data_IF_321916272373
#
_entry.id   IF_321916272373
#
_cell.length_a   1.000
_cell.length_b   1.000
_cell.length_c   1.000
_cell.angle_alpha   90.00
_cell.angle_beta   90.00
_cell.angle_gamma   90.00
#
_symmetry.space_group_name_H-M   'P 1'
#
loop_
_entity.id
_entity.type
_entity.pdbx_description
1 polymer ?
#
# COMPACT_ATOMS: atom_id res chain seq x y z
N UNK A 1 24.99 -21.15 32.64
CA UNK A 1 24.44 -20.17 31.49
C UNK A 1 22.94 -20.44 31.61
N UNK A 2 22.58 -18.98 32.74
CA UNK A 2 21.04 -18.71 32.43
C UNK A 2 20.68 -17.82 31.57
N UNK A 3 19.99 -18.44 30.57
CA UNK A 3 19.04 -17.82 29.49
C UNK A 3 18.37 -16.95 30.25
N UNK A 4 18.17 -16.27 30.70
CA UNK A 4 17.49 -15.24 31.35
C UNK A 4 16.54 -15.23 29.84
N UNK A 5 14.73 -15.44 30.48
CA UNK A 5 13.81 -15.47 29.84
C UNK A 5 13.57 -14.34 29.64
N UNK A 6 13.58 -13.38 28.78
CA UNK A 6 13.14 -12.08 28.32
C UNK A 6 11.72 -11.99 28.36
N UNK A 7 10.95 -11.55 29.69
CA UNK A 7 9.16 -11.38 29.92
C UNK A 7 8.80 -10.58 28.92
N UNK A 8 7.59 -10.79 28.99
CA UNK A 8 6.65 -9.66 28.40
C UNK A 8 6.93 -8.44 28.77
N UNK A 9 7.29 -7.50 27.72
CA UNK A 9 7.22 -5.88 28.62
C UNK A 9 6.29 -5.05 27.89
N UNK A 10 5.63 -4.03 28.58
CA UNK A 10 4.60 -3.01 28.88
C UNK A 10 5.89 -1.46 28.09
N UNK A 11 5.70 -1.00 27.44
CA UNK A 11 5.87 0.53 27.66
C UNK A 11 5.04 1.66 26.86
N UNK A 12 5.01 2.44 28.01
CA UNK A 12 4.25 4.23 27.08
C UNK A 12 5.34 4.48 26.87
N UNK A 13 4.82 5.50 25.35
CA UNK A 13 5.52 6.33 25.09
C UNK A 13 4.50 7.59 24.54
N UNK A 14 5.35 8.89 24.71
CA UNK A 14 4.38 9.81 24.27
C UNK A 14 4.83 10.31 22.93
N UNK A 15 3.68 10.80 22.08
CA UNK A 15 3.68 10.80 20.43
C UNK A 15 3.69 12.19 20.26
N UNK A 16 2.92 13.07 21.33
CA UNK A 16 2.83 14.74 20.99
C UNK A 16 3.39 15.54 22.18
N UNK A 17 3.72 16.60 21.69
CA UNK A 17 4.50 17.44 22.66
C UNK A 17 3.89 18.24 23.98
N UNK A 18 2.48 18.25 23.84
CA UNK A 18 1.60 18.56 24.60
C UNK A 18 1.15 17.05 25.39
N UNK A 19 1.98 15.68 25.10
CA UNK A 19 1.48 14.30 25.78
C UNK A 19 0.75 14.35 25.54
N UNK A 20 -0.88 14.58 24.83
CA UNK A 20 -1.86 14.05 24.83
C UNK A 20 -1.92 12.91 24.22
N UNK A 21 -1.14 12.20 23.05
CA UNK A 21 -0.93 11.69 22.53
C UNK A 21 -0.32 10.38 22.90
N UNK A 22 -0.38 9.48 23.39
CA UNK A 22 0.50 8.09 24.17
C UNK A 22 0.20 6.89 23.06
N UNK A 23 1.61 6.24 23.12
CA UNK A 23 1.45 4.66 22.61
C UNK A 23 1.71 4.03 23.66
N UNK A 24 0.86 3.09 23.94
CA UNK A 24 1.44 1.99 24.90
C UNK A 24 1.44 0.93 24.23
N UNK A 25 2.46 0.05 24.03
CA UNK A 25 3.39 -1.57 23.39
C UNK A 25 3.52 -2.21 24.20
N UNK A 26 3.45 -3.31 23.98
CA UNK A 26 3.18 -4.54 24.29
C UNK A 26 4.08 -5.16 23.37
N UNK A 27 5.20 -5.77 24.34
CA UNK A 27 6.04 -6.80 23.27
C UNK A 27 5.78 -8.02 23.79
N UNK A 28 5.94 -8.98 22.99
CA UNK A 28 6.04 -10.51 23.45
C UNK A 28 7.22 -10.88 23.74
N UNK A 29 7.60 -11.80 24.43
CA UNK A 29 8.94 -11.98 24.59
C UNK A 29 9.68 -12.02 23.52
N UNK A 30 11.31 -11.74 23.68
CA UNK A 30 12.20 -11.94 22.41
C UNK A 30 12.60 -12.85 21.72
N UNK A 31 12.26 -14.20 22.15
CA UNK A 31 12.25 -16.03 21.91
C UNK A 31 10.99 -16.13 21.08
N UNK A 32 9.61 -15.70 21.40
CA UNK A 32 8.45 -15.82 20.65
C UNK A 32 8.10 -14.81 19.57
N UNK A 33 9.00 -13.44 19.46
CA UNK A 33 8.63 -12.28 19.19
C UNK A 33 9.07 -13.06 17.30
N UNK A 34 7.46 -12.67 16.28
CA UNK A 34 7.24 -13.24 15.09
C UNK A 34 8.30 -12.13 14.18
N UNK A 35 8.53 -10.81 14.70
CA UNK A 35 8.73 -9.63 13.67
C UNK A 35 7.12 -8.83 13.55
N UNK A 36 5.91 -9.64 13.63
CA UNK A 36 4.72 -8.61 12.87
C UNK A 36 4.63 -8.05 14.10
N UNK A 37 4.16 -6.73 13.63
CA UNK A 37 2.92 -5.49 14.85
C UNK A 37 2.35 -5.39 14.30
N UNK A 38 1.20 -5.04 15.57
CA UNK A 38 -0.34 -4.06 15.19
C UNK A 38 -0.22 -2.92 15.71
N UNK A 39 -0.74 -2.03 15.40
CA UNK A 39 -1.11 -0.41 15.92
C UNK A 39 -2.50 -0.60 15.92
N UNK A 40 -3.25 -0.05 17.26
CA UNK A 40 -4.75 -0.61 17.45
C UNK A 40 -4.83 0.89 17.53
N UNK A 41 -5.84 1.56 16.82
CA UNK A 41 -6.97 2.37 17.08
C UNK A 41 -8.60 2.34 17.80
N UNK A 42 -8.71 2.21 19.42
CA UNK A 42 -9.89 2.09 19.56
C UNK A 42 -10.70 3.21 18.94
N UNK A 43 -11.66 2.50 19.02
CA UNK A 43 -13.37 3.71 18.92
C UNK A 43 -13.78 4.52 19.59
N UNK A 44 -14.55 5.05 19.75
CA UNK A 44 -15.50 5.93 20.18
C UNK A 44 -16.15 7.50 19.58
N UNK A 45 -16.43 7.02 18.36
CA UNK A 45 -16.94 8.40 17.54
C UNK A 45 -15.81 9.63 17.51
N UNK A 46 -14.95 10.02 17.49
CA UNK A 46 -13.92 10.82 17.73
C UNK A 46 -14.27 11.75 18.88
N UNK A 47 -15.13 11.18 19.83
CA UNK A 47 -15.54 12.03 20.70
C UNK A 47 -15.00 11.21 22.33
N UNK A 48 -14.66 10.08 22.80
CA UNK A 48 -14.10 9.57 23.64
C UNK A 48 -13.02 8.42 22.83
N UNK A 49 -11.98 7.69 23.67
CA UNK A 49 -11.77 6.55 23.50
C UNK A 49 -11.84 5.02 24.30
N UNK A 50 -12.61 3.90 23.44
CA UNK A 50 -12.60 2.92 24.28
C UNK A 50 -11.24 2.11 24.58
N UNK A 51 -10.42 2.62 25.51
CA UNK A 51 -9.22 2.51 25.70
C UNK A 51 -8.95 0.79 25.71
N UNK A 52 -9.82 0.10 26.89
CA UNK A 52 -9.31 -1.15 27.24
C UNK A 52 -10.16 -1.83 26.73
N UNK A 53 -11.56 -2.26 26.50
CA UNK A 53 -11.69 -3.09 25.55
C UNK A 53 -11.91 -3.20 24.20
N UNK A 54 -11.33 -2.22 23.29
CA UNK A 54 -10.91 -2.08 21.75
C UNK A 54 -9.28 -1.68 21.95
N UNK A 55 -8.72 -1.71 22.99
CA UNK A 55 -7.41 -1.64 23.31
C UNK A 55 -6.74 -2.21 23.51
N UNK A 56 -6.70 -1.96 25.18
CA UNK A 56 -5.57 -2.79 25.68
C UNK A 56 -5.79 -4.83 25.94
N UNK A 57 -7.29 -4.73 26.07
CA UNK A 57 -7.52 -6.05 26.54
C UNK A 57 -7.67 -7.14 24.95
N UNK A 58 -6.97 -6.64 24.09
CA UNK A 58 -6.29 -7.33 22.71
C UNK A 58 -4.65 -7.70 22.91
N UNK A 59 -4.01 -6.89 23.95
CA UNK A 59 -2.43 -7.44 24.31
C UNK A 59 -2.21 -9.12 24.58
N UNK A 60 -2.92 -9.89 25.63
CA UNK A 60 -2.93 -10.69 25.51
C UNK A 60 -2.60 -11.59 24.15
N UNK A 61 -3.78 -11.74 23.40
CA UNK A 61 -3.80 -12.37 22.35
C UNK A 61 -2.75 -11.99 20.94
N UNK A 62 -2.54 -10.95 20.54
CA UNK A 62 -1.49 -10.82 20.00
C UNK A 62 0.03 -11.26 20.65
N UNK A 63 0.29 -10.77 21.78
CA UNK A 63 1.65 -11.85 22.70
C UNK A 63 1.40 -13.04 22.55
N UNK A 64 0.44 -13.73 22.66
CA UNK A 64 0.73 -15.32 22.69
C UNK A 64 0.76 -16.14 20.95
N UNK A 65 0.63 -15.19 20.44
CA UNK A 65 1.16 -14.82 19.27
C UNK A 65 2.57 -14.41 18.12
N UNK A 66 3.12 -14.27 19.56
CA UNK A 66 4.51 -13.75 19.54
C UNK A 66 4.56 -12.03 18.17
N UNK A 67 3.23 -11.43 18.03
CA UNK A 67 2.90 -10.29 17.78
C UNK A 67 3.28 -9.03 18.83
N UNK A 68 4.13 -8.34 18.35
CA UNK A 68 3.98 -6.68 19.13
C UNK A 68 2.66 -6.11 18.74
N UNK A 69 1.90 -5.45 19.79
CA UNK A 69 0.79 -4.66 19.79
C UNK A 69 0.81 -3.65 20.49
N UNK A 70 0.58 -2.45 20.28
CA UNK A 70 0.39 -1.09 20.32
C UNK A 70 -1.21 -0.61 20.07
N UNK A 71 -1.21 0.05 21.47
CA UNK A 71 -2.60 0.77 21.59
C UNK A 71 -2.58 2.24 21.35
N UNK A 72 -2.97 2.72 20.53
CA UNK A 72 -2.93 4.67 20.37
C UNK A 72 -3.92 5.51 21.24
N UNK A 73 -3.75 5.99 21.87
CA UNK A 73 -4.18 6.95 22.38
C UNK A 73 -4.32 8.56 21.57
N UNK A 74 -4.76 8.57 20.42
CA UNK A 74 -5.24 9.66 19.50
C UNK A 74 -5.79 10.28 20.13
N UNK A 75 -5.17 11.58 19.98
CA UNK A 75 -5.77 13.47 20.41
C UNK A 75 -7.36 13.23 19.38
N UNK A 76 -8.40 13.79 19.98
CA UNK A 76 -9.50 13.46 19.32
C UNK A 76 -9.24 15.11 18.47
N UNK A 77 -10.45 14.78 17.53
CA UNK A 77 -10.10 15.87 15.84
C UNK A 77 -10.49 17.15 16.26
N UNK A 78 -11.71 17.58 17.23
CA UNK A 78 -12.75 18.79 17.47
C UNK A 78 -12.74 19.43 15.65
N UNK A 79 -12.75 18.53 14.81
CA UNK A 79 -13.12 19.56 13.56
C UNK A 79 -11.68 19.53 13.10
N UNK A 80 -10.52 19.12 13.39
CA UNK A 80 -9.62 19.12 12.95
C UNK A 80 -9.02 17.88 12.36
N UNK A 81 -9.38 16.99 11.72
CA UNK A 81 -8.61 16.05 11.33
C UNK A 81 -7.53 15.43 10.82
N UNK A 82 -6.25 16.48 10.63
CA UNK A 82 -4.64 16.21 10.75
C UNK A 82 -4.38 15.57 12.43
N UNK A 83 -5.12 16.03 13.44
CA UNK A 83 -4.42 15.95 14.76
C UNK A 83 -4.85 14.75 14.47
N UNK A 84 -5.27 13.59 15.02
CA UNK A 84 -5.59 12.23 14.88
C UNK A 84 -4.79 11.41 13.59
N UNK A 85 -4.93 12.00 12.73
CA UNK A 85 -4.12 11.45 11.55
C UNK A 85 -2.28 11.46 11.75
N UNK A 86 -1.99 12.41 11.89
CA UNK A 86 -0.52 12.56 12.41
C UNK A 86 -0.04 11.81 13.85
N UNK A 87 -1.20 11.70 14.99
CA UNK A 87 -1.13 11.07 16.05
C UNK A 87 -0.43 9.45 15.34
N UNK A 88 -1.69 8.57 14.56
CA UNK A 88 -1.71 7.56 13.64
C UNK A 88 0.08 7.49 13.07
N UNK A 89 0.11 8.60 12.02
CA UNK A 89 1.33 8.49 11.54
C UNK A 89 2.85 8.18 12.35
N UNK A 90 2.73 8.92 13.16
CA UNK A 90 3.53 9.07 14.62
C UNK A 90 3.78 7.51 15.07
N UNK A 91 2.64 7.26 15.06
CA UNK A 91 2.97 5.96 16.17
C UNK A 91 3.42 4.89 15.02
N UNK A 92 2.35 4.58 13.67
CA UNK A 92 3.30 3.96 12.42
C UNK A 92 4.70 3.96 12.56
N UNK A 93 5.11 5.39 12.54
CA UNK A 93 6.92 5.68 12.33
C UNK A 93 7.63 4.87 13.64
N UNK A 94 6.69 5.06 14.76
CA UNK A 94 7.45 4.52 16.15
C UNK A 94 7.95 3.33 16.29
N UNK A 95 6.72 2.43 15.77
CA UNK A 95 7.38 1.31 15.91
C UNK A 95 8.08 0.70 14.66
N UNK A 96 8.94 1.23 13.72
CA UNK A 96 9.63 1.16 12.64
C UNK A 96 10.23 1.69 13.11
N UNK A 97 10.85 2.55 13.56
CA UNK A 97 12.21 3.50 13.92
C UNK A 97 12.48 2.84 15.47
N UNK A 98 11.82 2.14 16.09
CA UNK A 98 11.95 1.31 17.21
C UNK A 98 11.91 -0.39 16.59
N UNK A 99 12.26 -0.86 15.40
CA UNK A 99 12.06 -2.37 15.17
C UNK A 99 12.78 -3.48 15.62
N UNK A 100 14.16 -2.36 15.12
CA UNK A 100 15.52 -3.54 15.82
C UNK A 100 15.77 -3.74 17.20
N UNK A 101 15.38 -2.91 17.84
CA UNK A 101 15.13 -2.81 19.73
C UNK A 101 14.11 -3.60 20.13
N UNK A 102 12.76 -3.62 19.30
CA UNK A 102 11.55 -4.36 19.93
C UNK A 102 11.27 -5.66 19.32
N UNK A 103 12.46 -6.24 18.09
CA UNK A 103 12.39 -7.79 17.60
C UNK A 103 10.99 -7.66 16.80
N UNK A 104 11.18 -6.12 16.14
CA UNK A 104 9.95 -5.88 14.73
C UNK A 104 10.44 -5.88 13.07
N UNK A 105 9.60 -6.48 12.55
CA UNK A 105 10.02 -6.54 10.94
C UNK A 105 9.06 -5.57 10.97
N UNK A 106 10.57 -4.45 9.95
CA UNK A 106 9.75 -2.92 9.51
C UNK A 106 8.31 -3.27 8.38
N UNK A 107 8.86 -3.90 7.93
CA UNK A 107 7.99 -4.11 6.62
C UNK A 107 6.75 -5.21 6.59
N UNK A 108 6.42 -5.53 8.23
CA UNK A 108 5.15 -6.52 8.53
C UNK A 108 4.87 -5.52 9.73
N UNK A 109 4.17 -4.42 9.80
CA UNK A 109 3.48 -3.62 10.55
C UNK A 109 2.40 -3.27 10.34
N UNK A 110 1.32 -4.08 11.01
CA UNK A 110 -0.38 -3.30 10.27
C UNK A 110 -1.04 -2.16 11.08
N UNK A 111 -2.32 -2.10 10.89
CA UNK A 111 -3.07 -1.23 11.72
C UNK A 111 -4.32 -1.82 11.83
N UNK A 112 -4.72 -1.58 13.14
CA UNK A 112 -6.00 -1.93 13.57
C UNK A 112 -7.11 -0.99 13.65
N UNK A 113 -8.33 -0.86 13.91
CA UNK A 113 -9.44 -0.22 14.56
C UNK A 113 -10.77 -0.82 14.58
N UNK A 114 -11.42 0.10 15.57
CA UNK A 114 -12.50 0.07 15.80
C UNK A 114 -13.51 1.31 15.55
N UNK A 115 -15.01 0.77 14.79
CA UNK A 115 -15.93 1.92 14.68
C UNK A 115 -14.81 3.23 14.32
N UNK A 116 -14.86 4.26 14.82
CA UNK A 116 -14.48 5.58 14.20
C UNK A 116 -12.74 5.27 14.44
N UNK A 117 -12.60 4.40 14.92
CA UNK A 117 -10.96 4.04 15.00
C UNK A 117 -10.40 3.18 13.81
N UNK A 118 -11.62 2.35 13.15
CA UNK A 118 -12.01 1.81 12.17
C UNK A 118 -11.53 2.52 11.09
N UNK A 119 -12.18 3.69 11.20
CA UNK A 119 -12.04 4.78 10.19
C UNK A 119 -10.70 5.51 9.71
N UNK A 120 -9.88 6.09 11.08
CA UNK A 120 -8.62 6.26 11.22
C UNK A 120 -7.54 5.57 10.58
N UNK A 121 -8.18 4.15 10.61
CA UNK A 121 -6.84 3.32 10.56
C UNK A 121 -7.09 2.97 8.69
N UNK A 122 -8.31 3.24 8.40
CA UNK A 122 -8.47 2.57 7.05
C UNK A 122 -8.31 3.97 6.51
N UNK A 123 -7.98 5.31 6.68
CA UNK A 123 -7.30 6.65 6.03
C UNK A 123 -5.93 6.47 6.43
N UNK A 124 -5.51 5.61 7.01
CA UNK A 124 -3.87 5.75 7.23
C UNK A 124 -3.49 4.58 6.06
N UNK A 125 -4.40 3.66 6.27
CA UNK A 125 -3.59 2.69 4.86
C UNK A 125 -4.22 2.55 3.67
N UNK A 126 -4.97 4.00 3.16
CA UNK A 126 -5.52 4.37 2.13
C UNK A 126 -4.56 5.46 1.45
N UNK A 127 -4.62 5.97 2.06
CA UNK A 127 -3.90 7.96 1.91
C UNK A 127 -2.42 8.45 2.94
N UNK A 128 -1.97 8.05 3.53
CA UNK A 128 -0.81 7.73 4.42
C UNK A 128 0.32 8.09 3.35
N UNK A 129 1.43 8.53 3.58
CA UNK A 129 2.88 8.26 3.12
C UNK A 129 3.50 6.90 3.13
N UNK A 130 3.87 6.72 2.30
CA UNK A 130 4.45 4.75 1.64
C UNK A 130 5.60 4.78 3.27
N UNK A 131 5.92 5.81 3.30
CA UNK A 131 6.75 5.33 4.76
C UNK A 131 6.48 4.97 5.96
N UNK A 132 5.15 5.54 6.23
CA UNK A 132 4.52 5.16 7.40
C UNK A 132 2.94 4.19 7.24
N UNK A 133 2.62 3.87 5.63
CA UNK A 133 1.69 3.39 5.49
C UNK A 133 1.47 1.83 6.10
N UNK A 134 0.39 1.18 6.75
CA UNK A 134 0.85 0.34 6.59
C UNK A 134 0.84 -0.85 5.98
N UNK A 135 1.47 -2.25 6.56
CA UNK A 135 1.26 -3.52 5.80
C UNK A 135 0.20 -4.00 5.69
N UNK A 136 -0.68 -4.17 6.72
CA UNK A 136 -1.81 -4.83 6.77
C UNK A 136 -3.01 -4.13 7.52
N UNK A 137 -4.32 -4.35 7.30
CA UNK A 137 -5.12 -3.57 7.71
C UNK A 137 -6.33 -4.52 8.85
N UNK A 138 -6.73 -4.23 9.63
CA UNK A 138 -7.94 -5.27 10.40
C UNK A 138 -8.86 -4.06 11.20
N UNK A 139 -10.12 -4.54 10.48
CA UNK A 139 -11.14 -3.15 10.63
C UNK A 139 -12.35 -4.64 11.00
N UNK A 140 -12.74 -3.59 12.42
CA UNK A 140 -14.19 -4.12 13.04
C UNK A 140 -14.95 -3.31 13.20
N UNK A 141 -16.06 -3.86 12.69
CA UNK A 141 -17.41 -2.66 12.52
C UNK A 141 -16.87 -1.12 12.23
N UNK A 142 -16.22 -0.62 10.97
CA UNK A 142 -15.40 0.10 10.55
C UNK A 142 -16.39 1.36 10.38
N UNK A 143 -16.48 2.55 10.98
CA UNK A 143 -16.93 4.14 10.08
C UNK A 143 -16.12 3.66 8.97
N UNK A 144 -16.65 4.23 8.12
CA UNK A 144 -16.00 4.02 6.58
C UNK A 144 -15.90 5.53 5.51
N UNK A 145 -17.28 5.75 5.24
CA UNK A 145 -17.86 6.72 4.75
C UNK A 145 -17.82 8.05 5.79
N UNK A 146 -17.49 9.21 5.36
CA UNK A 146 -17.29 10.37 6.17
C UNK A 146 -18.43 11.29 5.43
N UNK A 147 -19.61 10.46 4.34
CA UNK A 147 -20.61 11.46 4.22
C UNK A 147 -21.44 11.10 5.50
N UNK A 148 -22.26 12.23 5.96
CA UNK A 148 -23.23 12.36 7.37
C UNK A 148 -24.42 10.96 7.17
N UNK A 149 -24.91 10.85 5.87
CA UNK A 149 -26.40 10.28 5.32
C UNK A 149 -25.14 8.63 4.88
N UNK A 150 -24.19 8.16 4.87
CA UNK A 150 -24.00 6.80 4.55
C UNK A 150 -23.39 6.44 5.91
N UNK A 151 -22.32 6.91 6.43
CA UNK A 151 -21.70 6.98 7.50
C UNK A 151 -22.28 7.13 8.94
N UNK A 152 -21.39 7.14 10.09
CA UNK A 152 -21.71 7.67 11.23
C UNK A 152 -21.93 8.82 11.52
N UNK A 153 -23.05 9.51 11.39
CA UNK A 153 -22.85 10.77 11.53
C UNK A 153 -21.86 12.01 12.62
N UNK A 154 -22.57 11.42 13.81
CA UNK A 154 -21.38 12.14 14.94
C UNK A 154 -19.80 11.61 14.67
N UNK A 155 -18.88 10.63 14.03
CA UNK A 155 -17.87 10.56 13.66
C UNK A 155 -17.58 11.49 12.82
N UNK A 156 -18.41 12.18 11.71
CA UNK A 156 -18.82 12.64 10.22
C UNK A 156 -18.27 14.27 10.89
N UNK A 157 -18.94 14.43 11.78
CA UNK A 157 -19.40 16.12 12.64
C UNK A 157 -17.43 16.24 13.20
N UNK A 158 -17.71 15.16 14.22
CA UNK A 158 -15.97 15.50 14.78
C UNK A 158 -14.89 15.53 13.97
N UNK A 159 -14.58 14.64 13.16
CA UNK A 159 -13.62 14.55 12.26
C UNK A 159 -13.34 15.56 11.39
N UNK A 160 -14.60 16.09 10.53
CA UNK A 160 -14.86 17.12 9.01
C UNK A 160 -14.89 18.29 10.22
N UNK A 161 -15.56 18.57 10.97
CA UNK A 161 -15.91 20.09 11.52
C UNK A 161 -16.58 20.85 10.81
N UNK A 162 -16.20 21.65 9.97
CA UNK A 162 -17.08 22.65 9.51
C UNK A 162 -16.98 22.51 7.66
N UNK A 163 -16.48 21.64 7.67
CA UNK A 163 -16.39 20.68 6.18
C UNK A 163 -17.35 19.80 6.11
N UNK A 164 -18.09 19.26 7.43
CA UNK A 164 -19.07 18.17 7.00
C UNK A 164 -20.10 18.11 5.62
N UNK A 165 -20.43 19.45 5.07
CA UNK A 165 -21.00 19.52 3.91
C UNK A 165 -20.14 19.76 2.55
N UNK A 166 -19.15 19.52 2.67
CA UNK A 166 -17.99 19.47 1.51
C UNK A 166 -17.76 18.50 1.00
N UNK A 167 -18.58 18.39 -0.31
CA UNK A 167 -18.00 17.01 -0.97
C UNK A 167 -16.72 16.75 -1.12
N UNK A 168 -15.59 17.62 -1.73
CA UNK A 168 -14.68 17.32 -2.10
C UNK A 168 -13.57 16.55 -0.60
N UNK A 169 -13.91 17.31 0.63
CA UNK A 169 -13.38 16.90 1.43
C UNK A 169 -13.92 15.35 2.09
N UNK A 170 -15.43 15.66 1.76
CA UNK A 170 -16.02 14.26 2.37
C UNK A 170 -15.79 13.23 1.61
N UNK A 171 -15.31 12.93 0.33
CA UNK A 171 -14.68 12.04 -0.72
C UNK A 171 -13.29 11.97 -0.50
N UNK A 172 -12.50 12.94 0.23
CA UNK A 172 -11.53 12.35 0.15
C UNK A 172 -11.34 11.66 1.41
N UNK A 173 -11.87 11.97 2.57
CA UNK A 173 -11.72 11.32 3.71
C UNK A 173 -13.24 9.90 4.13
N UNK A 174 -13.46 9.63 2.70
CA UNK A 174 -14.21 8.38 2.88
C UNK A 174 -13.61 7.23 1.90
N UNK A 175 -12.91 6.35 2.91
CA UNK A 175 -11.74 5.32 2.55
C UNK A 175 -12.85 4.44 1.28
N UNK A 176 -13.27 3.97 1.37
CA UNK A 176 -13.86 3.51 0.21
C UNK A 176 -13.56 4.47 -1.25
N UNK A 177 -13.20 5.53 -1.22
CA UNK A 177 -12.91 6.21 -2.45
C UNK A 177 -11.70 6.56 -2.80
N UNK A 178 -10.72 6.33 -1.58
CA UNK A 178 -9.62 6.33 -1.73
C UNK A 178 -8.71 5.08 -1.91
N UNK A 179 -9.32 3.76 -2.36
CA UNK A 179 -8.95 2.43 -2.52
C UNK A 179 -7.84 2.66 -3.99
N UNK A 180 -6.22 2.48 -3.70
CA UNK A 180 -5.53 2.51 -4.56
C UNK A 180 -5.35 1.05 -5.01
N UNK A 181 -5.24 0.10 -6.05
CA UNK A 181 -4.49 -0.49 -6.57
C UNK A 181 -2.82 -0.52 -6.44
N UNK A 182 -2.46 -1.37 -6.19
CA UNK A 182 -0.72 -2.09 -5.28
C UNK A 182 -0.42 -1.54 -4.16
N UNK A 183 -1.28 -0.36 -3.88
CA UNK A 183 -0.80 0.69 -2.58
C UNK A 183 -1.42 0.72 -1.42
N UNK A 184 -2.90 0.09 -1.70
CA UNK A 184 -3.46 0.25 -0.34
C UNK A 184 -3.39 -1.65 -0.21
N UNK A 185 -3.34 -1.59 1.65
CA UNK A 185 -2.62 -3.09 1.70
C UNK A 185 -4.09 -3.62 1.95
N UNK A 186 -3.53 -5.06 2.50
CA UNK A 186 -4.29 -6.47 2.51
C UNK A 186 -5.09 -5.81 3.65
N UNK A 187 -6.83 -6.33 3.87
CA UNK A 187 -7.46 -5.95 4.83
C UNK A 187 -8.38 -7.18 5.47
N UNK A 188 -8.61 -7.31 6.31
CA UNK A 188 -9.59 -8.49 6.87
C UNK A 188 -10.29 -7.65 7.68
N UNK A 189 -11.49 -7.52 7.63
CA UNK A 189 -13.22 -6.62 7.86
C UNK A 189 -14.07 -7.76 8.46
N UNK A 190 -14.16 -7.27 9.97
CA UNK A 190 -15.54 -8.00 10.61
C UNK A 190 -16.37 -6.94 10.82
N UNK A 191 -17.83 -7.66 10.80
CA UNK A 191 -19.00 -6.50 11.06
C UNK A 191 -20.19 -7.46 11.37
N UNK A 192 -21.31 -7.19 12.01
CA UNK A 192 -22.21 -7.44 12.45
C UNK A 192 -23.52 -7.47 11.51
N UNK A 193 -24.59 -7.93 10.94
CA UNK A 193 -25.65 -7.79 10.35
C UNK A 193 -26.38 -6.68 10.70
N UNK A 194 -26.92 -7.18 12.05
CA UNK A 194 -27.39 -6.08 13.26
C UNK A 194 -26.76 -4.85 13.64
N UNK A 195 -26.20 -4.15 12.74
CA UNK A 195 -25.65 -3.04 13.75
C UNK A 195 -26.20 -1.97 12.93
N UNK A 196 -26.58 -1.07 13.95
CA UNK A 196 -27.58 0.13 13.92
C UNK A 196 -27.27 1.47 14.42
N UNK A 197 -25.87 1.48 14.96
CA UNK A 197 -24.52 2.31 14.81
C UNK A 197 -23.88 3.27 13.52
N UNK A 198 -23.30 2.22 12.99
CA UNK A 198 -22.44 1.72 11.98
C UNK A 198 -23.40 0.63 10.99
N UNK A 199 -23.70 1.53 10.00
CA UNK A 199 -24.65 0.32 8.94
C UNK A 199 -23.25 0.00 7.97
N UNK A 200 -23.44 -1.88 8.47
CA UNK A 200 -22.63 -2.77 7.37
C UNK A 200 -22.33 -1.97 5.97
N UNK A 201 -23.76 -2.47 5.59
CA UNK A 201 -23.43 -2.67 4.14
C UNK A 201 -23.13 -0.88 3.34
N UNK A 202 -23.18 0.06 3.92
CA UNK A 202 -23.07 1.57 3.70
C UNK A 202 -21.50 1.58 4.20
N UNK A 203 -20.65 0.94 5.05
CA UNK A 203 -19.20 1.10 5.70
C UNK A 203 -18.35 -0.04 5.03
N UNK A 204 -18.63 -1.31 6.35
CA UNK A 204 -17.78 -2.59 5.23
C UNK A 204 -18.20 -2.83 4.17
N UNK A 205 -19.16 -3.32 3.77
CA UNK A 205 -19.33 -4.12 2.52
C UNK A 205 -19.31 -2.79 1.52
N UNK A 206 -19.58 -1.11 1.24
CA UNK A 206 -19.08 -0.45 0.69
C UNK A 206 -17.42 -0.44 0.86
N UNK A 207 -16.23 -1.00 1.70
CA UNK A 207 -14.79 -1.18 1.65
C UNK A 207 -14.67 -1.72 1.00
N UNK A 208 -15.08 -3.40 1.36
CA UNK A 208 -14.57 -4.36 0.69
C UNK A 208 -14.73 -4.31 -0.59
N UNK A 209 -15.90 -4.10 -1.28
CA UNK A 209 -16.04 -3.82 -2.47
C UNK A 209 -15.64 -2.69 -3.42
N UNK A 210 -14.59 -1.62 -2.81
CA UNK A 210 -13.52 -0.69 -3.29
C UNK A 210 -12.64 -1.65 -3.54
N UNK A 211 -12.38 -2.04 -2.27
CA UNK A 211 -11.06 -2.98 -2.10
C UNK A 211 -10.86 -3.56 -3.47
N UNK A 212 -11.97 -4.82 -3.41
CA UNK A 212 -11.96 -5.53 -4.50
C UNK A 212 -12.21 -5.42 -5.87
N UNK A 213 -12.81 -4.09 -6.44
CA UNK A 213 -12.56 -3.33 -7.72
C UNK A 213 -11.03 -2.88 -7.89
N UNK A 214 -10.72 -2.81 -6.71
CA UNK A 214 -8.98 -2.75 -6.91
C UNK A 214 -7.80 -3.45 -7.06
N UNK A 215 -8.52 -5.05 -7.05
CA UNK A 215 -8.00 -5.75 -6.87
C UNK A 215 -7.03 -6.04 -5.90
N UNK A 216 -7.37 -5.21 -4.65
CA UNK A 216 -6.64 -5.79 -3.08
C UNK A 216 -7.20 -6.83 -2.40
N UNK A 217 -6.35 -7.45 -2.34
CA UNK A 217 -6.72 -8.68 -1.41
C UNK A 217 -7.57 -8.19 -0.11
N UNK A 218 -8.66 -8.76 0.02
CA UNK A 218 -9.23 -8.63 0.84
C UNK A 218 -10.47 -9.77 1.54
N UNK A 219 -10.55 -10.05 3.04
CA UNK A 219 -11.06 -10.66 3.72
C UNK A 219 -12.61 -10.10 4.49
N UNK A 220 -13.36 -10.90 4.50
CA UNK A 220 -15.06 -9.81 5.16
C UNK A 220 -16.02 -10.83 5.72
N UNK A 221 -15.73 -10.89 7.00
CA UNK A 221 -16.71 -11.88 8.14
C UNK A 221 -17.83 -10.94 8.76
N UNK A 222 -19.34 -11.68 8.15
CA UNK A 222 -20.61 -10.96 8.38
C UNK A 222 -20.80 -11.49 9.25
N UNK A 223 -20.99 -11.17 11.02
CA UNK A 223 -21.83 -12.46 11.59
C UNK A 223 -23.72 -11.68 12.09
N UNK A 224 -24.31 -13.05 11.76
CA UNK A 224 -26.03 -11.93 12.01
C UNK A 224 -26.47 -11.56 12.58
N UNK A 225 -25.60 -11.45 14.15
CA UNK A 225 -26.21 -10.94 15.56
C UNK A 225 -24.50 -10.41 16.36
N UNK A 226 -24.23 -9.29 17.00
CA UNK A 226 -23.34 -8.87 17.26
C UNK A 226 -23.62 -7.17 17.74
N UNK A 227 -24.46 -6.36 17.12
CA UNK A 227 -24.50 -5.02 16.90
C UNK A 227 -23.50 -4.43 17.04
N UNK A 228 -23.29 -3.15 17.48
CA UNK A 228 -21.97 -2.44 17.34
C UNK A 228 -21.32 -2.75 18.82
N UNK A 229 -20.12 -2.66 18.35
CA UNK A 229 -18.87 -2.96 20.05
C UNK A 229 -18.61 -3.78 20.12
N UNK A 230 -19.37 -4.94 20.01
CA UNK A 230 -18.58 -6.40 20.50
C UNK A 230 -17.14 -6.72 21.19
N UNK A 231 -16.79 -5.79 20.69
CA UNK A 231 -15.26 -5.94 21.42
C UNK A 231 -14.37 -7.19 21.67
N UNK A 232 -13.06 -6.92 22.31
CA UNK A 232 -12.54 -8.26 23.24
C UNK A 232 -13.55 -9.10 24.06
N UNK A 233 -14.94 -9.63 23.60
CA UNK A 233 -15.99 -10.21 24.88
C UNK A 233 -16.03 -11.46 24.63
N UNK A 234 -15.77 -12.05 25.29
CA UNK A 234 -16.28 -14.27 25.18
C UNK A 234 -17.60 -14.06 24.82
N UNK A 235 -18.69 -13.22 25.48
CA UNK A 235 -19.94 -13.22 25.67
C UNK A 235 -20.70 -13.04 24.16
N UNK A 236 -19.39 -12.53 22.93
CA UNK A 236 -20.10 -12.44 21.32
C UNK A 236 -20.05 -13.80 21.34
N UNK A 237 -21.09 -14.06 20.96
CA UNK A 237 -21.45 -15.71 20.60
C UNK A 237 -20.07 -16.33 19.10
N UNK A 238 -19.94 -15.40 18.48
CA UNK A 238 -18.84 -15.64 17.54
C UNK A 238 -17.26 -15.52 17.79
N UNK A 239 -17.00 -15.04 18.92
CA UNK A 239 -15.87 -14.48 19.17
C UNK A 239 -14.71 -15.67 19.11
N UNK A 240 -14.85 -17.17 19.85
CA UNK A 240 -13.38 -17.93 19.26
C UNK A 240 -13.31 -18.26 18.03
N UNK A 241 -14.52 -18.28 16.56
CA UNK A 241 -14.52 -18.06 15.43
C UNK A 241 -14.10 -17.21 14.67
N UNK A 242 -13.94 -15.96 15.63
CA UNK A 242 -13.72 -14.55 15.12
C UNK A 242 -11.90 -14.42 15.17
N UNK A 243 -11.80 -14.98 16.67
CA UNK A 243 -10.33 -14.83 17.00
C UNK A 243 -9.44 -16.33 16.00
N UNK A 244 -10.20 -17.21 15.62
CA UNK A 244 -8.97 -18.06 14.64
C UNK A 244 -9.13 -17.62 13.82
N UNK A 245 -10.23 -17.07 12.71
CA UNK A 245 -10.38 -16.58 11.48
C UNK A 245 -9.21 -15.19 11.53
N UNK A 246 -9.48 -14.67 12.45
CA UNK A 246 -8.18 -13.70 12.66
C UNK A 246 -6.82 -14.13 12.70
N UNK A 247 -6.27 -15.33 13.42
CA UNK A 247 -4.96 -16.20 13.77
C UNK A 247 -4.86 -15.93 12.62
N UNK A 248 -5.40 -17.13 11.57
CA UNK A 248 -5.00 -17.82 10.04
C UNK A 248 -4.74 -16.68 9.23
N UNK A 249 -5.61 -15.64 9.08
CA UNK A 249 -5.06 -14.55 8.59
C UNK A 249 -4.13 -14.13 8.65
N UNK A 250 -3.58 -13.83 9.67
CA UNK A 250 -2.48 -12.74 10.01
C UNK A 250 -1.53 -13.57 9.59
N UNK A 251 -1.65 -15.41 10.15
CA UNK A 251 -0.23 -16.45 9.52
C UNK A 251 -0.36 -16.51 7.84
N UNK A 252 -1.39 -16.34 7.58
CA UNK A 252 -1.28 -16.21 5.83
C UNK A 252 -0.14 -15.05 4.98
N UNK A 253 0.06 -14.00 5.80
CA UNK A 253 0.68 -12.84 6.00
C UNK A 253 1.75 -12.59 5.67
N UNK A 254 2.91 -13.13 4.20
CA UNK A 254 4.55 -12.52 4.38
C UNK A 254 4.52 -11.96 4.29
N UNK A 255 5.44 -11.59 4.77
CA UNK A 255 6.44 -9.95 4.73
C UNK A 255 8.02 -10.59 3.72
N UNK A 256 8.41 -9.56 3.38
CA UNK A 256 10.23 -9.34 3.12
C UNK A 256 10.60 -9.56 4.20
N UNK A 257 12.03 -9.72 4.42
CA UNK A 257 13.02 -9.64 5.28
C UNK A 257 13.10 -8.17 5.98
N UNK A 258 13.55 -8.05 7.05
CA UNK A 258 13.61 -6.37 7.79
C UNK A 258 14.46 -5.93 7.15
N UNK A 259 15.48 -6.29 6.67
CA UNK A 259 16.92 -5.35 5.67
C UNK A 259 16.35 -5.29 4.35
N UNK A 260 15.27 -5.81 3.91
CA UNK A 260 15.16 -6.19 2.20
C UNK A 260 14.86 -5.18 1.24
N UNK A 261 16.03 -5.04 0.50
CA UNK A 261 15.95 -3.79 -0.62
C UNK A 261 14.91 -3.43 -1.19
N UNK A 262 14.48 -1.89 -1.33
CA UNK A 262 13.48 -2.12 -1.44
C UNK A 262 13.28 -1.88 -3.19
N UNK A 263 12.62 -2.22 -3.80
CA UNK A 263 12.87 -2.25 -5.52
C UNK A 263 11.35 -0.98 -5.69
N UNK A 264 11.07 -0.17 -7.02
CA UNK A 264 10.14 0.58 -6.85
C UNK A 264 9.97 0.48 -8.44
N UNK A 265 8.60 -0.46 -9.34
CA UNK A 265 8.89 -0.64 -10.61
C UNK A 265 7.78 0.58 -10.81
N UNK A 266 8.27 1.61 -11.24
CA UNK A 266 7.73 3.13 -12.37
C UNK A 266 7.10 2.24 -13.73
N UNK A 267 5.94 2.81 -14.19
CA UNK A 267 5.28 2.64 -15.36
C UNK A 267 4.17 2.59 -15.43
N UNK A 268 3.87 2.78 -17.22
CA UNK A 268 2.34 2.49 -17.42
C UNK A 268 1.71 1.49 -17.20
N UNK A 269 0.38 0.94 -17.93
CA UNK A 269 -0.56 -0.06 -17.94
C UNK A 269 0.49 -1.63 -17.82
N UNK A 270 1.96 -1.46 -18.77
CA UNK A 270 2.17 -2.84 -18.38
C UNK A 270 3.09 -3.19 -16.50
N UNK A 271 3.24 -2.48 -16.52
CA UNK A 271 3.81 -2.14 -14.89
C UNK A 271 2.47 -2.55 -13.91
N UNK A 272 1.52 -1.68 -14.15
CA UNK A 272 0.12 -1.76 -13.43
C UNK A 272 -0.64 -3.37 -13.66
N UNK A 273 -0.41 -4.09 -14.84
CA UNK A 273 -0.71 -4.70 -14.56
C UNK A 273 -1.83 -5.27 -15.68
N UNK A 274 -2.18 -4.34 -16.69
CA UNK A 274 -3.45 -4.12 -17.11
C UNK A 274 -4.18 -5.34 -18.17
N UNK A 275 -5.02 -6.28 -18.01
CA UNK A 275 -5.48 -7.87 -18.16
C UNK A 275 -5.17 -8.63 -17.23
N UNK A 276 -4.06 -8.91 -16.44
CA UNK A 276 -3.67 -9.55 -15.49
C UNK A 276 -4.82 -9.43 -13.95
N UNK A 277 -5.42 -10.41 -14.18
CA UNK A 277 -5.89 -10.74 -13.20
C UNK A 277 -5.24 -11.47 -11.75
N UNK A 278 -5.41 -10.43 -11.06
CA UNK A 278 -4.92 -10.70 -9.33
C UNK A 278 -3.33 -9.95 -9.77
N UNK A 279 -3.16 -8.62 -10.15
CA UNK A 279 -1.63 -8.44 -10.84
C UNK A 279 -0.85 -8.06 -9.73
N UNK A 280 -1.02 -8.15 -8.44
CA UNK A 280 -0.66 -8.21 -7.05
C UNK A 280 0.29 -9.35 -6.92
N UNK A 281 -0.27 -10.98 -7.67
CA UNK A 281 0.33 -11.91 -7.44
C UNK A 281 0.87 -12.09 -9.01
N UNK A 282 0.02 -12.12 -10.37
CA UNK A 282 0.89 -12.47 -11.43
C UNK A 282 1.57 -11.45 -12.11
N UNK A 283 1.35 -10.01 -12.33
CA UNK A 283 2.03 -8.85 -12.58
C UNK A 283 3.52 -9.31 -12.54
N UNK A 284 4.09 -8.60 -13.83
CA UNK A 284 5.55 -8.68 -13.63
C UNK A 284 6.37 -8.34 -12.28
N UNK A 285 5.59 -7.22 -11.46
CA UNK A 285 6.35 -6.59 -10.40
C UNK A 285 6.65 -7.63 -9.32
N UNK A 286 5.15 -8.27 -8.68
CA UNK A 286 4.89 -9.06 -8.02
C UNK A 286 5.99 -10.56 -8.33
N UNK A 287 5.90 -11.19 -9.42
CA UNK A 287 6.42 -12.26 -10.02
C UNK A 287 8.14 -11.59 -10.24
N UNK A 288 8.33 -10.63 -10.43
CA UNK A 288 10.27 -9.70 -9.66
C UNK A 288 10.25 -10.57 -8.70
N UNK A 289 9.56 -9.72 -7.54
CA UNK A 289 9.53 -9.86 -6.05
C UNK A 289 9.60 -11.33 -5.57
N UNK A 290 9.07 -12.47 -6.53
CA UNK A 290 8.59 -13.81 -6.58
C UNK A 290 10.31 -14.42 -6.86
N UNK A 291 10.93 -13.89 -7.75
CA UNK A 291 11.72 -14.51 -8.25
C UNK A 291 13.24 -13.76 -7.44
N UNK A 292 12.79 -12.56 -6.86
CA UNK A 292 14.50 -11.87 -5.93
C UNK A 292 14.20 -12.44 -4.93
N UNK A 293 13.15 -13.07 -4.68
CA UNK A 293 12.85 -14.04 -2.90
C UNK A 293 12.94 -12.53 -2.09
N UNK A 294 12.58 -13.25 -0.61
CA UNK A 294 12.22 -12.31 0.38
C UNK A 294 13.34 -10.70 1.41
N UNK A 295 14.69 -11.12 0.65
CA UNK A 295 15.67 -9.73 0.65
C UNK A 295 15.34 -8.90 0.14
N UNK A 296 14.20 -8.76 -0.56
CA UNK A 296 13.91 -7.61 -1.51
C UNK A 296 12.33 -7.54 -1.70
N UNK A 297 11.74 -6.33 -0.84
CA UNK A 297 10.45 -5.31 -1.01
C UNK A 297 9.82 -5.05 -2.45
N UNK A 298 9.57 -5.36 -3.16
CA UNK A 298 9.24 -5.38 -4.60
C UNK A 298 7.52 -4.45 -4.59
N UNK A 299 7.76 -2.98 -4.86
CA UNK A 299 6.67 -2.37 -5.13
C UNK A 299 5.51 -1.97 -6.60
N UNK A 300 4.60 -2.01 -6.74
CA UNK A 300 4.13 -1.63 -8.04
C UNK A 300 3.81 0.03 -8.01
N UNK A 301 4.56 0.79 -8.73
CA UNK A 301 3.83 2.17 -9.19
C UNK A 301 3.36 2.39 -10.38
N UNK A 302 3.36 1.41 -11.14
CA UNK A 302 2.53 1.33 -12.54
C UNK A 302 0.68 2.11 -12.42
N UNK A 303 1.01 3.12 -13.22
CA UNK A 303 -0.47 3.52 -13.65
C UNK A 303 -0.83 3.14 -15.11
N UNK A 304 -2.12 2.88 -15.59
CA UNK A 304 -2.12 2.68 -16.67
C UNK A 304 -2.72 4.23 -17.66
N UNK A 305 -1.99 3.52 -18.94
CA UNK A 305 -1.91 4.87 -19.86
C UNK A 305 -1.65 6.14 -20.17
N UNK A 306 -0.27 6.24 -18.75
CA UNK A 306 0.82 7.04 -18.92
C UNK A 306 1.92 7.44 -19.11
N UNK A 307 2.14 8.40 -19.76
CA UNK A 307 3.23 8.78 -20.53
C UNK A 307 4.84 9.40 -19.49
N UNK A 308 5.93 9.07 -20.10
CA UNK A 308 7.00 9.75 -19.69
C UNK A 308 7.15 11.48 -19.88
N UNK A 309 6.84 11.79 -21.34
CA UNK A 309 6.13 12.99 -22.27
C UNK A 309 5.56 13.78 -20.73
N UNK A 310 5.65 14.95 -19.97
CA UNK A 310 5.31 15.77 -19.27
C UNK A 310 3.82 16.58 -20.42
N UNK A 311 4.13 16.79 -21.44
CA UNK A 311 3.75 17.38 -22.62
C UNK A 311 2.21 16.30 -23.06
N UNK A 312 2.51 15.21 -22.64
CA UNK A 312 1.82 14.05 -22.89
C UNK A 312 0.34 13.97 -22.24
N UNK A 313 -0.85 13.33 -23.24
CA UNK A 313 -1.69 13.56 -22.28
C UNK A 313 -2.26 12.84 -20.80
N UNK A 314 -1.62 11.90 -20.09
CA UNK A 314 -1.72 11.85 -19.42
C UNK A 314 0.37 11.37 -18.42
N UNK A 315 0.74 12.15 -17.97
CA UNK A 315 2.10 12.63 -17.32
C UNK A 315 1.91 11.68 -16.29
N UNK A 316 2.98 11.23 -16.03
CA UNK A 316 3.49 9.84 -15.04
C UNK A 316 3.81 10.83 -14.01
N UNK A 317 4.59 11.85 -14.01
CA UNK A 317 5.19 12.68 -13.52
C UNK A 317 4.14 13.71 -12.18
N UNK A 318 2.89 13.55 -12.88
CA UNK A 318 1.27 14.07 -12.51
C UNK A 318 0.71 13.51 -11.52
N UNK A 319 0.90 12.17 -11.61
CA UNK A 319 0.19 10.93 -10.72
C UNK A 319 0.77 10.78 -9.35
N UNK A 320 -0.54 10.85 -8.42
CA UNK A 320 0.44 9.97 -6.86
C UNK A 320 1.18 9.42 -7.03
N UNK A 321 1.34 8.36 -7.69
CA UNK A 321 1.96 7.30 -7.69
C UNK A 321 3.65 7.91 -7.92
N UNK A 322 3.89 9.04 -8.51
CA UNK A 322 5.41 9.17 -8.43
C UNK A 322 5.66 9.35 -6.97
N UNK A 323 4.75 10.76 -6.79
CA UNK A 323 4.77 10.84 -4.86
C UNK A 323 5.24 9.82 -3.97
N UNK A 324 4.43 8.74 -3.66
CA UNK A 324 4.32 7.16 -3.70
C UNK A 324 5.66 6.33 -4.11
N UNK A 325 5.87 6.77 -5.04
CA UNK A 325 6.99 5.66 -5.29
C UNK A 325 8.41 6.51 -4.41
N UNK A 326 8.71 8.28 -4.83
CA UNK A 326 9.53 8.63 -3.54
C UNK A 326 9.67 8.43 -2.28
N UNK A 327 8.02 8.69 -1.85
CA UNK A 327 7.84 8.48 -0.10
C UNK A 327 8.27 6.74 0.27
N UNK A 328 8.94 5.86 -0.46
CA UNK A 328 8.57 4.08 -0.61
C UNK A 328 10.46 4.42 0.04
N UNK A 329 10.99 5.52 -0.83
CA UNK A 329 12.32 5.34 -0.69
C UNK A 329 13.15 4.46 -1.25
N UNK A 330 13.08 4.07 -2.29
CA UNK A 330 13.43 2.72 -2.89
C UNK A 330 14.83 2.71 -2.92
N UNK A 331 15.90 1.68 -2.92
CA UNK A 331 17.04 1.40 -3.38
C UNK A 331 17.54 1.43 -5.00
N UNK A 332 16.30 0.69 -5.44
CA UNK A 332 16.64 0.23 -6.78
C UNK A 332 14.99 0.36 -7.57
N UNK A 333 15.18 1.46 -8.55
CA UNK A 333 14.36 1.71 -9.53
C UNK A 333 13.92 1.36 -10.83
N UNK A 334 13.45 0.67 -11.01
CA UNK A 334 13.09 0.12 -12.65
C UNK A 334 11.51 0.80 -13.23
N UNK A 335 11.96 2.02 -14.37
CA UNK A 335 11.51 2.87 -14.94
C UNK A 335 10.91 2.36 -16.50
N UNK A 336 9.80 1.86 -16.68
CA UNK A 336 9.53 1.53 -17.33
C UNK A 336 8.26 2.56 -18.14
N UNK A 337 8.36 3.65 -18.99
CA UNK A 337 7.72 3.81 -20.38
C UNK A 337 8.09 4.30 -21.04
N UNK A 338 7.25 5.14 -22.15
CA UNK A 338 7.51 5.53 -23.31
C UNK A 338 6.64 4.20 -24.66
N UNK A 339 5.94 3.94 -23.62
CA UNK A 339 4.27 3.08 -24.78
C UNK A 339 3.91 4.11 -25.05
N UNK A 340 2.99 4.56 -24.29
CA UNK A 340 2.16 5.86 -24.30
C UNK A 340 2.33 7.20 -24.98
N UNK A 341 3.54 7.13 -24.34
CA UNK A 341 4.30 8.53 -25.76
C UNK A 341 4.62 8.26 -27.13
N UNK A 342 4.31 6.64 -27.75
CA UNK A 342 4.44 6.90 -29.57
C UNK A 342 3.42 6.92 -29.89
N UNK A 343 2.35 7.28 -29.41
CA UNK A 343 0.60 7.54 -29.64
C UNK A 343 1.16 8.49 -30.95
N UNK A 344 0.37 8.77 -31.77
CA UNK A 344 0.61 10.31 -32.84
C UNK A 344 0.63 11.25 -32.04
N UNK A 345 -0.38 11.75 -31.42
CA UNK A 345 -0.34 13.28 -30.79
C UNK A 345 0.66 13.51 -29.73
N UNK A 346 0.85 12.24 -29.07
CA UNK A 346 1.87 12.92 -27.91
C UNK A 346 3.32 12.55 -28.17
N UNK A 347 3.62 12.02 -29.35
CA UNK A 347 5.05 11.96 -30.26
C UNK A 347 5.27 13.59 -31.02
N UNK A 348 4.52 13.88 -31.34
CA UNK A 348 4.20 15.33 -31.35
C UNK A 348 5.24 16.21 -30.46
N UNK A 349 5.48 15.86 -28.87
CA UNK A 349 5.95 16.41 -28.43
C UNK A 349 7.75 15.42 -27.63
N UNK A 350 8.36 15.01 -28.71
CA UNK A 350 9.17 13.85 -28.92
C UNK A 350 10.57 14.15 -28.83
N UNK A 351 10.85 15.95 -28.78
CA UNK A 351 11.95 16.75 -28.75
C UNK A 351 12.00 17.04 -27.30
N UNK A 352 11.04 16.69 -26.53
CA UNK A 352 11.16 16.76 -25.09
C UNK A 352 11.26 15.28 -23.96
N UNK A 353 11.19 14.50 -24.72
CA UNK A 353 11.43 13.03 -24.07
C UNK A 353 12.58 12.87 -23.30
N UNK A 354 13.75 13.14 -23.91
CA UNK A 354 14.83 13.00 -23.53
C UNK A 354 15.20 13.96 -22.27
N UNK A 355 14.71 15.42 -21.94
CA UNK A 355 14.56 16.06 -20.79
C UNK A 355 13.85 15.73 -19.90
N UNK A 356 12.43 15.23 -19.90
CA UNK A 356 11.41 14.66 -18.89
C UNK A 356 12.46 13.83 -18.63
N UNK A 357 12.87 12.03 -19.26
CA UNK A 357 13.63 11.35 -18.27
C UNK A 357 14.70 11.67 -17.81
N UNK A 358 15.32 12.57 -18.02
CA UNK A 358 16.36 13.35 -17.42
C UNK A 358 16.07 13.81 -15.69
N UNK A 359 14.88 14.35 -16.49
CA UNK A 359 13.64 15.00 -14.58
C UNK A 359 13.51 14.37 -14.01
N UNK A 360 13.37 13.08 -14.66
CA UNK A 360 12.72 11.45 -13.32
C UNK A 360 13.96 11.00 -12.84
N UNK A 361 15.39 10.74 -13.85
CA UNK A 361 16.41 10.80 -13.18
C UNK A 361 16.67 11.73 -12.24
N UNK A 362 17.11 12.74 -12.08
CA UNK A 362 17.44 13.69 -11.28
C UNK A 362 16.79 13.82 -10.15
N UNK A 363 15.14 13.81 -10.05
CA UNK A 363 14.79 13.47 -8.73
C UNK A 363 14.66 12.08 -7.99
N UNK A 364 15.20 11.18 -8.72
CA UNK A 364 15.33 10.19 -8.01
C UNK A 364 17.09 10.54 -7.37
N UNK A 365 17.76 10.73 -8.32
CA UNK A 365 19.41 10.89 -7.55
C UNK A 365 19.08 12.13 -6.43
N UNK A 366 17.67 12.67 -5.93
CA UNK A 366 18.05 13.34 -4.91
C UNK A 366 17.16 13.18 -4.04
N UNK A 367 16.99 11.81 -3.80
CA UNK A 367 16.19 10.91 -2.80
C UNK A 367 17.51 10.55 -1.39
N UNK A 368 17.00 10.89 -0.17
CA UNK A 368 17.99 10.03 0.69
C UNK A 368 18.85 8.90 0.51
N UNK A 369 17.42 8.00 -0.36
CA UNK A 369 18.06 6.69 -0.48
C UNK A 369 18.79 6.08 -1.74
N UNK A 370 18.89 7.26 -2.73
CA UNK A 370 19.89 7.53 -3.69
C UNK A 370 19.67 6.08 -4.56
N UNK A 371 18.60 5.87 -4.91
CA UNK A 371 18.16 4.69 -6.21
C UNK A 371 19.12 4.25 -6.93
N UNK A 372 19.82 3.29 -7.03
CA UNK A 372 20.22 2.61 -8.66
C UNK A 372 19.01 2.67 -9.25
N UNK A 373 18.97 3.36 -10.42
CA UNK A 373 17.99 3.35 -11.44
C UNK A 373 18.45 2.68 -12.80
N UNK A 374 17.13 1.63 -12.86
CA UNK A 374 17.16 1.21 -14.35
C UNK A 374 16.44 1.44 -15.12
N UNK A 375 16.59 1.87 -16.60
CA UNK A 375 15.55 1.99 -17.68
C UNK A 375 15.03 0.80 -18.35
N UNK A 376 14.39 0.49 -18.47
CA UNK A 376 13.17 -0.15 -18.74
C UNK A 376 12.72 -0.26 -20.65
N UNK A 377 13.42 -0.72 -21.73
CA UNK A 377 12.53 -0.56 -22.63
C UNK A 377 11.00 -1.01 -22.96
N UNK A 378 10.54 -0.14 -23.79
CA UNK A 378 9.02 -0.31 -24.18
C UNK A 378 8.62 -1.89 -24.29
N UNK A 379 7.85 -2.43 -24.02
CA UNK A 379 7.13 -3.89 -25.06
C UNK A 379 6.97 -3.33 -26.33
N UNK A 380 7.53 -4.62 -27.38
CA UNK A 380 6.74 -4.56 -28.77
C UNK A 380 5.46 -4.19 -28.60
N UNK A 381 4.70 -3.53 -29.40
CA UNK A 381 3.56 -3.49 -29.94
C UNK A 381 3.32 -4.38 -30.99
N UNK A 382 2.60 -4.86 -31.11
CA UNK A 382 2.51 -5.88 -32.48
C UNK A 382 0.90 -5.31 -33.31
N UNK A 383 0.14 -4.78 -32.51
CA UNK A 383 -1.08 -4.53 -33.30
C UNK A 383 -1.15 -2.48 -32.52
N UNK A 384 -1.43 -1.77 -33.51
CA UNK A 384 -1.58 -0.28 -33.63
C UNK A 384 -2.76 -0.10 -32.68
N UNK A 385 -3.23 -0.66 -31.93
CA UNK A 385 -4.19 -0.05 -30.86
C UNK A 385 -4.15 0.81 -29.79
N UNK A 386 -5.30 1.87 -29.77
CA UNK A 386 -4.58 2.97 -29.14
C UNK A 386 -4.13 4.43 -30.04
N UNK A 387 -3.55 3.68 -30.82
CA UNK A 387 -2.71 4.63 -31.84
C UNK A 387 -1.23 4.43 -31.47
N UNK A 388 -1.07 3.41 -30.28
CA UNK A 388 0.54 3.03 -30.07
C UNK A 388 1.06 2.35 -31.33
N UNK A 389 2.11 3.07 -31.55
CA UNK A 389 2.91 2.84 -32.63
C UNK A 389 4.37 2.23 -32.50
N UNK A 390 4.40 0.89 -33.27
CA UNK A 390 5.52 -0.05 -32.73
C UNK A 390 6.77 0.71 -33.76
N UNK A 391 6.71 1.41 -34.65
CA UNK A 391 7.69 1.83 -35.29
C UNK A 391 8.53 2.86 -34.39
N UNK A 392 7.50 3.88 -34.18
CA UNK A 392 8.43 4.80 -32.97
C UNK A 392 8.87 4.20 -31.96
N UNK A 393 8.42 3.21 -31.63
CA UNK A 393 9.14 2.66 -30.24
C UNK A 393 10.17 1.71 -30.56
N UNK A 394 10.67 1.38 -31.83
CA UNK A 394 11.92 0.96 -31.91
C UNK A 394 12.74 1.85 -32.89
N UNK A 395 12.34 2.62 -33.12
CA UNK A 395 13.54 3.90 -34.22
C UNK A 395 13.20 4.88 -33.45
N UNK A 396 12.52 5.34 -32.57
CA UNK A 396 13.10 6.88 -31.89
C UNK A 396 13.11 6.73 -30.37
N UNK A 397 11.89 6.55 -30.09
CA UNK A 397 11.77 6.13 -28.49
C UNK A 397 13.00 5.03 -27.52
N UNK A 398 13.30 3.75 -28.44
CA UNK A 398 14.21 3.12 -27.79
C UNK A 398 15.70 3.68 -27.68
N UNK A 399 16.20 4.17 -29.19
CA UNK A 399 17.28 4.88 -29.02
C UNK A 399 17.60 5.95 -28.24
N UNK A 400 16.54 6.68 -27.75
CA UNK A 400 16.44 8.07 -26.91
C UNK A 400 17.06 7.51 -25.44
N UNK A 401 15.99 5.93 -24.93
CA UNK A 401 16.28 5.27 -23.82
C UNK A 401 17.87 5.20 -23.30
N UNK A 402 18.19 4.47 -24.42
CA UNK A 402 19.75 4.22 -24.83
C UNK A 402 20.54 5.25 -24.49
N UNK A 403 20.21 6.15 -25.07
CA UNK A 403 21.41 6.99 -25.33
C UNK A 403 21.14 7.98 -23.46
N UNK A 404 20.41 7.89 -23.40
CA UNK A 404 19.76 9.04 -22.00
C UNK A 404 21.02 7.94 -20.83
N UNK A 405 20.65 6.80 -20.72
CA UNK A 405 20.91 5.61 -19.87
C UNK A 405 22.28 5.58 -20.29
N UNK A 406 23.38 5.78 -21.38
CA UNK A 406 24.41 5.77 -21.27
C UNK A 406 25.35 7.49 -21.19
N UNK A 407 24.38 8.37 -20.59
CA UNK A 407 24.81 9.75 -20.84
C UNK A 407 24.85 9.56 -19.22
N UNK A 408 23.97 8.85 -18.22
CA UNK A 408 23.88 8.89 -17.00
C UNK A 408 24.24 7.57 -16.50
N UNK A 409 25.49 6.86 -17.04
CA UNK A 409 25.76 5.33 -16.65
C UNK A 409 24.55 4.50 -16.29
N UNK A 410 23.62 4.32 -16.72
CA UNK A 410 22.55 3.69 -16.34
C UNK A 410 22.33 1.94 -17.10
N UNK A 411 22.04 1.44 -16.35
CA UNK A 411 21.94 0.02 -17.05
C UNK A 411 20.58 -0.28 -17.88
N UNK A 412 20.74 -0.57 -18.58
CA UNK A 412 19.29 -0.58 -19.41
C UNK A 412 18.13 -2.11 -19.49
N UNK A 413 17.36 -2.51 -18.67
CA UNK A 413 16.66 -3.78 -19.02
C UNK A 413 15.83 -4.19 -20.35
N UNK A 414 16.02 -5.16 -21.06
CA UNK A 414 15.57 -4.70 -22.47
C UNK A 414 14.18 -5.86 -22.51
N UNK A 415 12.98 -5.01 -22.39
CA UNK A 415 12.00 -6.04 -22.37
C UNK A 415 10.93 -5.70 -23.98
N UNK A 416 12.04 -5.15 -24.53
CA UNK A 416 11.54 -5.46 -26.19
C UNK A 416 11.74 -6.83 -26.82
N UNK A 417 13.02 -7.30 -26.85
CA UNK A 417 13.46 -8.28 -27.54
C UNK A 417 12.76 -9.48 -26.86
N UNK A 418 13.15 -9.68 -25.89
CA UNK A 418 12.40 -11.04 -25.41
C UNK A 418 10.73 -11.35 -25.62
N UNK A 419 9.79 -10.22 -25.50
CA UNK A 419 8.67 -10.09 -26.06
C UNK A 419 8.12 -9.68 -27.70
N UNK A 420 9.54 -9.75 -28.69
CA UNK A 420 9.00 -9.32 -30.20
C UNK A 420 9.63 -10.64 -30.29
N UNK A 421 9.81 -11.71 -29.70
CA UNK A 421 10.37 -13.47 -29.90
C UNK A 421 8.60 -14.35 -31.18
N UNK A 422 7.53 -13.98 -30.27
CA UNK A 422 6.13 -14.17 -30.25
C UNK A 422 5.00 -13.29 -29.95
N UNK A 423 4.04 -13.24 -30.87
CA UNK A 423 2.82 -12.47 -30.58
C UNK A 423 2.16 -12.87 -29.58
N UNK A 424 2.01 -14.42 -29.36
CA UNK A 424 1.26 -15.15 -28.23
C UNK A 424 1.97 -14.95 -27.03
N UNK A 425 2.67 -14.07 -26.78
CA UNK A 425 2.99 -13.63 -25.36
C UNK A 425 2.25 -12.47 -25.21
N UNK A 426 1.81 -12.24 -25.86
CA UNK A 426 0.22 -10.69 -25.52
C UNK A 426 -0.95 -10.82 -25.50
N UNK A 427 -1.62 -10.24 -24.79
CA UNK A 427 -3.32 -10.27 -24.62
C UNK A 427 -3.58 -9.94 -26.47
N UNK A 428 -4.82 -9.99 -26.54
CA UNK A 428 -5.61 -9.70 -27.77
C UNK A 428 -5.55 -8.45 -28.30
N UNK A 429 -5.29 -7.54 -27.91
CA UNK A 429 -4.47 -6.15 -28.00
C UNK A 429 -3.78 -6.05 -28.42
N UNK A 430 -2.80 -7.09 -28.44
CA UNK A 430 -1.91 -6.91 -29.10
C UNK A 430 -0.31 -5.76 -28.65
N UNK A 431 -0.92 -5.02 -27.26
CA UNK A 431 0.26 -4.18 -26.62
C UNK A 431 0.34 -5.19 -25.44
N UNK A 432 -0.70 -5.27 -24.43
CA UNK A 432 0.06 -5.51 -23.21
C UNK A 432 0.10 -7.13 -22.84
N UNK A 433 1.34 -7.25 -22.58
CA UNK A 433 2.00 -8.74 -22.44
C UNK A 433 1.06 -9.43 -21.71
N UNK A 434 0.25 -11.18 -21.95
CA UNK A 434 -0.28 -11.64 -21.13
C UNK A 434 0.73 -12.54 -20.32
N UNK A 435 0.52 -13.59 -19.11
CA UNK A 435 0.64 -14.54 -18.26
C UNK A 435 2.03 -14.65 -18.47
N UNK A 436 2.31 -15.19 -19.63
CA UNK A 436 3.96 -15.88 -20.02
C UNK A 436 4.49 -14.63 -20.32
N UNK A 437 3.86 -13.27 -20.78
CA UNK A 437 4.53 -12.22 -21.39
C UNK A 437 5.11 -11.61 -19.98
N UNK A 438 4.74 -11.51 -18.94
CA UNK A 438 4.53 -10.51 -17.51
C UNK A 438 5.65 -11.37 -16.99
N UNK A 439 5.94 -13.04 -17.17
CA UNK A 439 6.54 -13.47 -16.27
C UNK A 439 8.06 -13.52 -16.91
N UNK A 440 7.89 -13.40 -17.89
CA UNK A 440 9.13 -13.41 -19.40
C UNK A 440 9.86 -11.83 -18.62
N UNK A 441 9.04 -10.60 -18.40
CA UNK A 441 9.66 -9.92 -18.02
C UNK A 441 10.07 -9.49 -16.60
N UNK A 442 9.16 -10.17 -15.65
CA UNK A 442 10.39 -10.32 -14.53
C UNK A 442 11.38 -10.96 -14.38
N UNK A 443 11.56 -12.48 -15.39
CA UNK A 443 13.22 -13.14 -15.35
C UNK A 443 14.07 -12.16 -16.12
N UNK A 444 13.37 -11.36 -16.90
CA UNK A 444 14.69 -10.33 -17.66
C UNK A 444 14.94 -8.98 -16.85
N UNK A 445 14.08 -8.91 -15.95
CA UNK A 445 14.40 -8.19 -14.85
C UNK A 445 15.39 -8.58 -13.94
N UNK A 446 14.59 -9.62 -13.43
CA UNK A 446 16.05 -10.03 -11.83
C UNK A 446 16.93 -10.89 -12.82
N UNK A 447 17.07 -10.42 -13.65
CA UNK A 447 18.74 -11.19 -14.39
C UNK A 447 19.74 -9.88 -13.97
N UNK A 448 19.09 -8.77 -14.27
CA UNK A 448 19.81 -7.64 -14.11
C UNK A 448 19.77 -6.70 -12.37
N UNK A 449 18.85 -7.49 -12.01
CA UNK A 449 18.42 -6.56 -10.97
C UNK A 449 19.69 -7.60 -9.72
N UNK A 450 19.95 -8.75 -9.96
CA UNK A 450 20.64 -9.83 -9.05
C UNK A 450 22.13 -9.91 -9.39
N UNK A 451 22.87 -8.93 -10.62
CA UNK A 451 23.89 -8.74 -10.59
C UNK A 451 24.64 -8.48 -10.12
N UNK A 452 24.28 -7.73 -9.06
CA UNK A 452 25.58 -6.90 -7.46
C UNK A 452 25.21 -8.08 -6.80
N UNK A 453 26.00 -9.01 -5.99
CA UNK A 453 26.34 -8.96 -4.73
C UNK A 453 27.97 -8.50 -4.89
#
# INVERSE_FOLDING_TARGET
>A
MCVGLSAQRTLKLKLSDDGLAELTVFLPSADKATGKAVVCCPGGGYSILCMSYEGVDWAPYYNDMGIAYAVLKYRMPHGDRTIPMTDACRAMQTMRDSAAVWHINPNDVGIMGFSAGGHLASTIATSAPMSVRPNFQILFYPVISMDPKLGHRGSSKAFLGQDIDNKKVIDEFSSEKQVRRHLTPPAIIFAADNDREVDPFKNSVAYYTALRRKDVAASMHVYPIGGHGWRFDNRFPYHEAMLKTLSLWLESLKAPDADAVRVACVGNSITDGAGIQQADIYGYPAQLGKLLGNGYNVKNFGVSGRTLLNSGNLPYMKEKAWQDCKDFLPQIVIIKLGTNDSKTKNWEHKDEFARDMQQMISELNALPSRPKIYLGLPAKAWKGSWTINDSVIVNEVIPIIRKVAKKNRLEVIDFYTPLSADEKLTQTDGIHPNEKGVKLMAEEAAKVVRRKK
#
